data_IF_428814302819
#
_entry.id   IF_428814302819
#
_cell.length_a   1.000
_cell.length_b   1.000
_cell.length_c   1.000
_cell.angle_alpha   90.00
_cell.angle_beta   90.00
_cell.angle_gamma   90.00
#
_symmetry.space_group_name_H-M   'P 1'
#
loop_
_entity.id
_entity.type
_entity.pdbx_description
1 polymer ?
#
# COMPACT_ATOMS: atom_id res chain seq x y z
N UNK A 1 6.39 7.68 4.55
CA UNK A 1 6.98 7.15 3.78
C UNK A 1 6.42 6.10 3.12
N UNK A 2 5.84 6.35 1.83
CA UNK A 2 5.10 5.37 0.82
C UNK A 2 6.48 5.42 -0.28
N UNK A 3 6.42 3.92 -0.57
CA UNK A 3 7.81 3.19 -1.58
C UNK A 3 7.10 2.20 -2.12
N UNK A 4 6.67 2.69 -4.22
CA UNK A 4 6.31 1.87 -4.99
C UNK A 4 7.14 1.38 -5.66
N UNK A 5 7.12 -0.47 -5.63
CA UNK A 5 8.00 -1.03 -6.70
C UNK A 5 7.52 -2.03 -6.85
N UNK A 6 8.48 -2.97 -7.72
CA UNK A 6 7.82 -4.12 -8.60
C UNK A 6 7.42 -3.56 -9.92
N UNK A 7 6.49 -4.74 -10.86
CA UNK A 7 6.37 -3.98 -11.28
C UNK A 7 4.68 -4.58 -11.95
N UNK A 8 4.23 -3.79 -12.96
CA UNK A 8 2.75 -4.09 -13.08
C UNK A 8 2.82 -5.14 -14.60
N UNK A 9 1.85 -6.17 -14.01
CA UNK A 9 1.24 -7.08 -14.76
C UNK A 9 2.34 -8.03 -14.80
N UNK A 10 3.10 -8.10 -13.41
CA UNK A 10 3.37 -8.93 -13.28
C UNK A 10 3.08 -10.23 -12.07
N UNK A 11 3.19 -10.91 -11.86
CA UNK A 11 2.70 -12.26 -10.86
C UNK A 11 3.62 -12.88 -9.81
N UNK A 12 2.96 -13.43 -9.27
CA UNK A 12 4.33 -14.48 -8.13
C UNK A 12 4.68 -16.05 -9.35
N UNK A 13 5.93 -15.43 -9.17
CA UNK A 13 6.84 -16.82 -9.74
C UNK A 13 7.26 -16.05 -11.20
N UNK A 14 7.00 -15.03 -11.60
CA UNK A 14 7.57 -14.50 -12.98
C UNK A 14 9.12 -14.36 -12.58
N UNK A 15 9.87 -15.00 -13.19
CA UNK A 15 11.73 -14.97 -13.37
C UNK A 15 11.99 -13.39 -13.31
N UNK A 16 12.52 -13.09 -12.22
CA UNK A 16 13.10 -11.41 -12.05
C UNK A 16 11.70 -10.16 -12.37
N UNK A 17 11.21 -10.69 -12.32
CA UNK A 17 9.60 -9.55 -11.89
C UNK A 17 8.81 -10.46 -10.73
N UNK A 18 8.13 -8.84 -10.22
CA UNK A 18 6.98 -9.68 -8.85
C UNK A 18 6.35 -8.29 -8.92
N UNK A 19 5.05 -8.75 -8.18
CA UNK A 19 3.66 -7.89 -8.54
C UNK A 19 4.18 -6.04 -8.03
N UNK A 20 3.63 -4.62 -8.88
CA UNK A 20 3.69 -3.97 -8.10
C UNK A 20 2.90 -3.81 -6.95
N UNK A 21 4.09 -3.43 -5.61
CA UNK A 21 3.54 -3.10 -3.97
C UNK A 21 3.97 -1.79 -4.01
N UNK A 22 3.81 -1.59 -2.40
CA UNK A 22 3.92 -0.59 -1.85
C UNK A 22 4.68 -0.87 -0.12
N UNK A 23 5.45 -0.27 0.24
CA UNK A 23 6.04 -0.67 1.40
C UNK A 23 5.69 0.74 2.21
N UNK A 24 5.35 0.43 3.46
CA UNK A 24 5.01 2.05 4.09
C UNK A 24 5.74 2.45 5.14
N UNK A 25 6.70 3.27 5.90
CA UNK A 25 7.65 3.28 7.23
C UNK A 25 6.97 4.98 7.74
N UNK A 26 6.80 4.99 8.85
CA UNK A 26 6.86 6.11 9.61
C UNK A 26 7.97 6.09 10.88
N UNK A 27 8.64 7.40 10.88
CA UNK A 27 9.70 7.43 12.40
C UNK A 27 9.09 8.03 13.35
N UNK A 28 9.18 7.24 14.52
CA UNK A 28 8.64 7.29 15.84
C UNK A 28 9.17 8.44 16.33
N UNK A 29 10.23 9.45 15.68
CA UNK A 29 10.02 10.73 16.11
C UNK A 29 9.28 12.06 15.49
N UNK A 30 8.27 11.91 14.72
CA UNK A 30 7.58 12.19 13.91
C UNK A 30 6.26 13.09 14.60
N UNK A 31 6.13 11.93 15.74
CA UNK A 31 4.76 11.72 16.49
C UNK A 31 5.13 13.15 17.58
N UNK A 32 4.59 14.32 17.48
CA UNK A 32 5.01 15.28 18.36
C UNK A 32 4.04 14.86 19.67
N UNK A 33 2.80 14.12 19.82
CA UNK A 33 2.54 13.87 21.26
C UNK A 33 2.91 12.51 21.58
N UNK A 34 3.94 11.87 21.14
CA UNK A 34 4.60 10.30 21.46
C UNK A 34 3.58 9.61 20.24
N UNK A 35 3.95 7.95 20.52
CA UNK A 35 2.88 7.10 20.06
C UNK A 35 3.47 6.29 18.14
N UNK A 36 3.28 5.72 17.89
CA UNK A 36 3.22 5.13 16.14
C UNK A 36 2.29 4.99 15.65
N UNK A 37 2.14 5.91 14.51
CA UNK A 37 0.75 5.33 13.82
C UNK A 37 0.50 3.94 13.17
N UNK A 38 -0.10 3.32 13.56
CA UNK A 38 -0.34 2.00 12.52
C UNK A 38 -0.51 2.04 11.64
N UNK A 39 0.62 2.04 10.88
CA UNK A 39 0.63 1.85 9.08
C UNK A 39 0.23 0.19 8.53
N UNK A 40 -0.54 -0.50 9.47
CA UNK A 40 -1.28 -1.63 9.41
C UNK A 40 -2.29 -1.08 8.21
N UNK A 41 -3.18 -0.41 8.82
CA UNK A 41 -4.11 -0.27 8.07
C UNK A 41 -4.40 0.08 6.96
N UNK A 42 -2.88 1.53 6.14
CA UNK A 42 -2.82 1.45 5.04
C UNK A 42 -2.72 0.30 4.41
N UNK A 43 -2.04 -0.86 4.87
CA UNK A 43 -1.68 -2.20 4.31
C UNK A 43 -2.61 -3.30 3.94
N UNK A 44 -3.63 -2.81 4.93
CA UNK A 44 -4.76 -3.86 4.94
C UNK A 44 -5.65 -3.68 4.17
N UNK A 45 -6.20 -2.01 3.52
CA UNK A 45 -7.08 -1.30 3.40
C UNK A 45 -7.70 -1.73 1.55
N UNK A 46 -7.05 -1.96 0.87
CA UNK A 46 -7.35 -2.63 -0.16
C UNK A 46 -7.13 -4.25 -0.24
N UNK A 47 -6.15 -4.70 0.53
CA UNK A 47 -5.64 -5.93 0.20
C UNK A 47 -5.29 -6.77 1.65
N UNK A 48 -5.90 -7.47 1.91
CA UNK A 48 -6.17 -8.12 3.27
C UNK A 48 -5.25 -9.06 3.53
N UNK A 49 -4.20 -9.23 2.93
CA UNK A 49 -3.41 -9.75 2.62
C UNK A 49 -2.01 -9.05 2.94
N UNK A 50 -2.32 -7.73 3.31
CA UNK A 50 -1.25 -6.72 3.88
C UNK A 50 -0.91 -6.55 5.36
N UNK A 51 0.06 -6.20 5.47
CA UNK A 51 0.67 -6.24 6.84
C UNK A 51 2.24 -5.95 7.07
N UNK A 52 2.09 -6.21 8.18
CA UNK A 52 3.81 -6.20 8.75
C UNK A 52 3.86 -5.50 10.11
N UNK A 53 4.56 -4.78 10.87
CA UNK A 53 5.17 -3.57 11.65
C UNK A 53 4.19 -2.61 12.43
N UNK A 54 4.11 -1.84 12.60
CA UNK A 54 2.76 -0.76 13.13
C UNK A 54 3.90 0.41 12.44
N UNK A 55 4.68 0.31 12.57
CA UNK A 55 5.80 1.39 11.49
C UNK A 55 6.21 0.62 10.63
N UNK A 56 6.47 -0.08 9.93
CA UNK A 56 7.21 -0.74 8.59
C UNK A 56 5.97 -2.22 8.46
N UNK A 57 5.32 -1.79 7.02
CA UNK A 57 4.49 -2.88 6.69
C UNK A 57 4.31 -2.53 5.20
N UNK A 58 3.65 -3.33 4.84
CA UNK A 58 3.24 -3.09 2.75
C UNK A 58 2.13 -4.20 2.53
N UNK A 59 2.02 -3.61 1.25
CA UNK A 59 0.96 -4.54 0.49
C UNK A 59 0.92 -4.61 -0.96
N UNK A 60 0.42 -5.83 -1.75
CA UNK A 60 0.57 -5.44 -3.34
C UNK A 60 -0.75 -3.88 -3.72
N UNK A 61 -0.72 -3.75 -4.81
CA UNK A 61 -1.25 -2.31 -5.54
C UNK A 61 -2.43 -3.58 -5.88
N UNK A 62 -3.80 -3.04 -5.57
CA UNK A 62 -4.88 -3.40 -5.80
C UNK A 62 -5.62 -2.93 -7.04
N UNK A 63 -6.26 -3.99 -7.89
CA UNK A 63 -7.02 -2.95 -8.75
C UNK A 63 -8.24 -2.71 -8.47
N UNK A 64 -8.80 -1.50 -9.06
CA UNK A 64 -9.70 -0.86 -8.61
C UNK A 64 -11.01 -0.17 -9.36
N UNK A 65 -12.21 -0.39 -9.47
CA UNK A 65 -13.11 -0.08 -9.68
C UNK A 65 -14.10 0.42 -9.29
N UNK A 66 -14.71 1.45 -9.40
CA UNK A 66 -15.55 2.40 -8.62
C UNK A 66 -15.34 1.90 -6.81
N UNK A 67 -13.84 2.25 -6.76
CA UNK A 67 -13.50 2.38 -5.25
C UNK A 67 -13.40 0.98 -4.87
N UNK A 68 -13.90 -0.18 -5.50
CA UNK A 68 -13.98 -1.75 -5.06
C UNK A 68 -12.73 -2.39 -5.60
N UNK A 69 -12.32 -3.14 -5.04
CA UNK A 69 -11.46 -3.96 -5.13
C UNK A 69 -11.90 -4.89 -6.47
N UNK A 70 -11.57 -5.43 -7.80
CA UNK A 70 -11.55 -6.21 -8.22
C UNK A 70 -10.67 -7.22 -9.04
N UNK A 71 -11.10 -8.32 -9.24
CA UNK A 71 -10.25 -9.53 -9.54
C UNK A 71 -9.56 -9.25 -11.27
N UNK A 72 -8.92 -8.15 -11.67
CA UNK A 72 -7.68 -8.29 -12.44
C UNK A 72 -6.71 -7.60 -12.47
N UNK A 73 -5.53 -8.06 -13.71
CA UNK A 73 -3.92 -6.61 -13.26
C UNK A 73 -4.23 -5.57 -13.07
N UNK A 74 -3.57 -4.96 -11.78
CA UNK A 74 -3.39 -3.64 -11.30
C UNK A 74 -2.66 -2.83 -12.54
N UNK A 75 -3.19 -1.42 -12.96
CA UNK A 75 -2.82 -0.57 -13.93
C UNK A 75 -2.03 0.70 -13.38
N UNK A 76 -1.01 1.36 -14.07
CA UNK A 76 -0.92 2.84 -13.56
C UNK A 76 -1.81 3.55 -13.04
N UNK A 77 -2.85 3.62 -13.45
CA UNK A 77 -4.13 4.12 -12.72
C UNK A 77 -4.82 3.91 -11.15
N UNK A 78 -4.65 2.00 -11.17
CA UNK A 78 -4.59 1.73 -10.36
C UNK A 78 -3.64 1.93 -9.00
N UNK A 79 -2.78 2.28 -9.10
CA UNK A 79 -1.37 2.49 -8.81
C UNK A 79 -1.61 4.15 -8.11
N UNK A 80 -2.37 5.11 -8.68
CA UNK A 80 -2.65 6.10 -8.52
C UNK A 80 -4.02 6.42 -7.50
N UNK A 81 -4.90 5.58 -7.78
CA UNK A 81 -6.31 5.19 -7.03
C UNK A 81 -5.56 4.63 -5.38
N UNK A 82 -4.63 4.07 -5.63
CA UNK A 82 -4.75 3.02 -3.90
C UNK A 82 -3.58 4.42 -3.35
N UNK A 83 -2.51 5.01 -4.00
CA UNK A 83 -2.16 6.40 -3.31
C UNK A 83 -3.29 7.34 -2.92
N UNK A 84 -3.99 7.58 -3.82
CA UNK A 84 -4.67 9.08 -3.14
C UNK A 84 -5.59 8.36 -2.36
N UNK A 85 -6.46 7.36 -2.09
CA UNK A 85 -6.80 7.08 -1.16
C UNK A 85 -5.79 6.87 -0.25
N UNK A 86 -4.79 6.23 0.10
CA UNK A 86 -3.67 6.34 1.32
C UNK A 86 -3.72 7.25 1.81
N UNK A 87 -3.50 8.66 0.73
CA UNK A 87 -3.54 9.92 1.33
C UNK A 87 -4.19 10.20 2.26
N UNK A 88 -5.32 9.82 1.73
CA UNK A 88 -6.76 10.07 2.68
C UNK A 88 -6.91 9.86 4.41
N UNK A 89 -6.82 8.42 3.62
CA UNK A 89 -6.53 7.76 5.00
C UNK A 89 -5.80 8.60 6.00
N UNK A 90 -4.40 8.78 5.74
CA UNK A 90 -3.15 9.83 5.90
C UNK A 90 -3.96 10.75 7.32
N UNK A 91 -4.15 11.18 6.31
CA UNK A 91 -4.98 13.23 6.74
C UNK A 91 -5.55 12.79 7.47
N UNK A 92 -6.55 11.62 7.82
CA UNK A 92 -7.17 11.39 9.63
C UNK A 92 -6.44 10.97 10.63
N UNK A 93 -5.18 10.83 10.16
CA UNK A 93 -4.02 11.20 11.22
C UNK A 93 -4.09 11.82 12.89
#
# INVERSE_FOLDING_TARGET
CIVIHGDIGASFGEEGRYPVSASFYTNSFLHKEGGVFDLTQLATYFDTDGGGHANACGCRIKALEDGLVVDRDATEEDVKKNISKWLELWSER
#
